data_IF_473394305476
#
_entry.id   IF_473394305476
#
_cell.length_a   1.000
_cell.length_b   1.000
_cell.length_c   1.000
_cell.angle_alpha   90.00
_cell.angle_beta   90.00
_cell.angle_gamma   90.00
#
_symmetry.space_group_name_H-M   'P 1'
#
loop_
_entity.id
_entity.type
_entity.pdbx_description
1 polymer ?
#
# COMPACT_ATOMS: atom_id res chain seq x y z
N UNK A 1 3.22 0.78 19.91
CA UNK A 1 2.00 0.12 19.02
C UNK A 1 1.65 -1.16 19.62
N UNK A 2 0.70 -1.64 19.80
CA UNK A 2 0.35 -3.22 19.75
C UNK A 2 0.18 -3.85 18.91
N UNK A 3 -0.16 -5.02 18.90
CA UNK A 3 0.47 -6.05 17.90
C UNK A 3 -0.98 -6.04 16.93
N UNK A 4 -2.20 -5.99 17.68
CA UNK A 4 -3.81 -5.56 16.93
C UNK A 4 -3.66 -3.93 16.32
N UNK A 5 -3.11 -3.24 17.02
CA UNK A 5 -2.96 -1.76 16.32
C UNK A 5 -2.33 -2.05 15.30
N UNK A 6 -0.93 -2.83 14.84
CA UNK A 6 -0.29 -2.68 13.85
C UNK A 6 -1.09 -3.55 12.97
N UNK A 7 -1.51 -4.70 13.20
CA UNK A 7 -2.49 -5.43 11.85
C UNK A 7 -3.47 -4.51 11.50
N UNK A 8 -4.52 -3.67 12.17
CA UNK A 8 -5.22 -2.60 12.08
C UNK A 8 -5.02 -1.89 10.93
N UNK A 9 -3.88 -1.07 11.64
CA UNK A 9 -3.17 -0.20 10.05
C UNK A 9 -2.41 -0.69 9.16
N UNK A 10 -1.88 -1.70 9.52
CA UNK A 10 -1.09 -2.53 8.40
C UNK A 10 -2.30 -2.70 7.00
N UNK A 11 -3.35 -3.42 7.53
CA UNK A 11 -4.84 -3.48 6.98
C UNK A 11 -5.45 -2.70 6.38
N UNK A 12 -5.77 -1.34 7.15
CA UNK A 12 -6.22 -0.53 6.33
C UNK A 12 -5.31 0.68 5.21
N UNK A 13 -3.54 0.21 5.57
CA UNK A 13 -2.90 0.56 4.22
C UNK A 13 -2.97 -0.20 3.35
N UNK A 14 -2.80 -1.33 3.19
CA UNK A 14 -3.80 -2.63 2.34
C UNK A 14 -4.89 -2.04 1.28
N UNK A 15 -6.06 -2.01 2.33
CA UNK A 15 -7.25 -1.49 1.88
C UNK A 15 -6.99 -0.40 0.94
N UNK A 16 -5.97 0.93 1.02
CA UNK A 16 -6.11 2.27 0.55
C UNK A 16 -5.04 1.49 -0.83
N UNK A 17 -5.38 0.84 -1.55
CA UNK A 17 -4.11 0.30 -2.41
C UNK A 17 -5.12 -0.16 -3.23
N UNK A 18 -4.76 -0.67 -4.72
CA UNK A 18 -5.43 -1.45 -5.67
C UNK A 18 -4.80 -3.10 -5.34
N UNK A 19 -4.18 -3.43 -4.82
CA UNK A 19 -3.60 -4.69 -4.82
C UNK A 19 -4.77 -6.07 -3.82
N UNK A 20 -4.51 -7.46 -5.27
CA UNK A 20 -5.39 -8.11 -4.53
C UNK A 20 -4.38 -8.87 -3.25
N UNK A 21 -5.06 -9.67 -2.37
CA UNK A 21 -4.18 -10.75 -1.97
C UNK A 21 -2.99 -11.34 -2.08
N UNK A 22 -3.74 -12.00 -3.35
CA UNK A 22 -2.30 -12.99 -4.24
C UNK A 22 -1.49 -11.98 -4.18
N UNK A 23 -1.17 -10.43 -4.45
CA UNK A 23 0.17 -10.08 -5.23
C UNK A 23 0.61 -9.82 -3.83
N UNK A 24 -0.13 -8.96 -3.12
CA UNK A 24 -0.03 -9.35 -1.44
C UNK A 24 1.27 -9.97 -0.66
N UNK A 25 0.50 -11.40 -1.03
CA UNK A 25 1.11 -12.59 -0.66
C UNK A 25 2.37 -12.81 -1.44
N UNK A 26 2.47 -12.41 -2.75
CA UNK A 26 3.85 -12.99 -3.25
C UNK A 26 4.75 -11.93 -3.27
N UNK A 27 4.51 -10.61 -2.86
CA UNK A 27 5.49 -9.33 -2.57
C UNK A 27 5.84 -9.64 -1.21
N UNK A 28 5.21 -10.28 -0.18
CA UNK A 28 5.41 -10.73 1.35
C UNK A 28 6.30 -12.02 1.30
N UNK A 29 5.80 -12.90 0.29
CA UNK A 29 7.06 -14.31 0.35
C UNK A 29 8.45 -13.36 -0.43
N UNK A 30 8.73 -13.44 -1.65
CA UNK A 30 9.74 -12.37 -1.92
C UNK A 30 10.54 -11.59 -1.06
N UNK A 31 9.81 -10.80 0.24
CA UNK A 31 10.60 -10.38 0.94
C UNK A 31 11.06 -11.66 2.20
N UNK A 32 10.66 -12.98 2.15
CA UNK A 32 11.05 -13.45 3.12
C UNK A 32 10.08 -14.00 4.62
N UNK A 33 8.42 -13.55 3.68
CA UNK A 33 7.49 -14.08 4.56
C UNK A 33 7.50 -15.63 4.12
N UNK A 34 6.78 -16.50 5.55
CA UNK A 34 6.96 -18.08 5.50
C UNK A 34 5.07 -18.48 5.89
N UNK A 35 4.50 -17.44 5.83
CA UNK A 35 3.07 -17.60 5.78
C UNK A 35 2.15 -17.95 4.48
N UNK A 36 1.52 -18.45 4.33
CA UNK A 36 0.75 -19.26 3.11
C UNK A 36 -0.25 -17.93 3.26
N UNK A 37 -1.16 -18.26 2.06
CA UNK A 37 -1.96 -17.09 0.93
C UNK A 37 -3.24 -17.09 2.23
N UNK A 38 -3.27 -18.13 2.26
CA UNK A 38 -4.72 -18.22 3.47
C UNK A 38 -4.30 -17.42 5.00
N UNK A 39 -2.91 -17.81 5.39
CA UNK A 39 -2.94 -17.14 6.53
C UNK A 39 -2.78 -15.25 6.11
N UNK A 40 -2.24 -15.09 5.44
CA UNK A 40 -2.19 -13.60 5.09
C UNK A 40 -3.50 -13.38 4.79
N UNK A 41 -4.28 -14.45 4.06
CA UNK A 41 -5.74 -13.33 3.93
C UNK A 41 -6.57 -13.62 5.50
N UNK A 42 -6.21 -14.65 6.58
CA UNK A 42 -7.09 -14.44 7.47
C UNK A 42 -6.53 -12.93 8.33
N UNK A 43 -5.36 -13.09 8.44
CA UNK A 43 -4.87 -11.68 8.88
C UNK A 43 -5.15 -10.62 8.55
N UNK A 44 -5.57 -10.17 7.21
CA UNK A 44 -6.41 -9.03 6.74
C UNK A 44 -7.82 -9.05 7.01
N UNK A 45 -8.44 -10.32 7.24
CA UNK A 45 -9.33 -10.27 7.95
C UNK A 45 -9.84 -10.00 9.90
N UNK A 46 -8.48 -9.93 10.02
CA UNK A 46 -8.31 -9.79 11.24
C UNK A 46 -8.91 -10.95 12.16
N UNK A 47 -8.55 -11.99 11.38
CA UNK A 47 -9.35 -13.77 12.00
C UNK A 47 -7.84 -14.11 12.45
N UNK A 48 -6.47 -14.05 12.23
CA UNK A 48 -5.30 -14.53 12.34
C UNK A 48 -4.64 -13.38 13.52
N UNK A 49 -3.59 -13.52 13.74
CA UNK A 49 -2.86 -12.92 14.14
C UNK A 49 -1.61 -13.53 14.17
N UNK A 50 -0.84 -13.10 12.72
CA UNK A 50 0.62 -13.20 12.55
C UNK A 50 1.70 -12.92 13.33
N UNK A 51 2.67 -13.96 13.51
CA UNK A 51 4.08 -14.00 14.52
C UNK A 51 4.58 -12.65 14.24
N UNK A 52 5.53 -11.58 14.81
CA UNK A 52 5.77 -10.47 15.19
C UNK A 52 6.63 -10.12 13.54
N UNK A 53 7.53 -10.68 13.26
CA UNK A 53 8.50 -11.02 12.03
C UNK A 53 7.34 -11.12 10.48
N UNK A 54 6.14 -11.99 10.51
CA UNK A 54 5.52 -11.69 9.41
C UNK A 54 4.76 -10.49 8.95
N UNK A 55 4.42 -10.22 10.64
CA UNK A 55 3.34 -8.50 10.86
C UNK A 55 4.36 -7.65 10.18
N UNK A 56 5.65 -7.33 10.34
CA UNK A 56 6.79 -6.46 10.26
C UNK A 56 6.79 -6.44 8.47
N UNK A 57 6.91 -7.90 8.02
CA UNK A 57 7.12 -8.06 6.74
C UNK A 57 6.09 -7.85 5.59
N UNK A 58 4.78 -7.84 6.19
CA UNK A 58 3.23 -7.20 5.77
C UNK A 58 3.20 -6.67 5.10
N UNK A 59 4.01 -5.26 6.71
CA UNK A 59 3.77 -3.89 6.32
C UNK A 59 4.93 -3.19 5.84
N UNK A 60 5.45 -3.88 5.67
CA UNK A 60 6.79 -3.49 4.27
C UNK A 60 6.18 -3.74 2.93
N UNK A 61 5.72 -4.99 2.55
CA UNK A 61 5.22 -5.54 1.43
C UNK A 61 4.44 -4.19 0.82
N UNK A 62 3.70 -3.78 1.97
CA UNK A 62 2.39 -3.05 1.64
C UNK A 62 2.86 -1.31 1.39
N UNK A 63 3.74 -1.36 1.92
CA UNK A 63 4.38 0.45 2.57
C UNK A 63 5.45 0.70 0.87
N UNK A 64 6.36 -0.75 0.76
CA UNK A 64 6.95 -0.52 -0.48
C UNK A 64 5.72 0.05 -1.97
N UNK A 65 4.50 -1.52 -1.63
CA UNK A 65 4.17 -1.29 -2.89
C UNK A 65 3.20 0.66 -3.04
N UNK A 66 3.09 1.14 -1.43
CA UNK A 66 2.12 2.41 -1.72
C UNK A 66 3.21 3.12 -1.82
N UNK A 67 5.04 3.25 -1.71
CA UNK A 67 5.69 3.86 -2.31
C UNK A 67 6.39 3.90 -3.91
N UNK A 68 6.17 2.67 -4.19
CA UNK A 68 6.06 3.06 -5.59
C UNK A 68 4.89 3.69 -6.70
N UNK A 69 3.87 3.67 -5.77
CA UNK A 69 2.59 4.60 -6.73
C UNK A 69 3.12 5.92 -6.73
N UNK A 70 3.09 6.29 -8.01
CA UNK A 70 2.87 7.97 -8.22
C UNK A 70 1.87 8.57 -7.75
N UNK A 71 2.17 10.31 -6.89
CA UNK A 71 1.61 10.71 -6.17
C UNK A 71 0.17 11.33 -7.15
N UNK A 72 -0.81 10.88 -6.55
CA UNK A 72 -2.03 10.95 -7.39
C UNK A 72 -2.50 12.57 -8.08
N UNK A 73 -2.97 12.75 -9.17
CA UNK A 73 -2.90 14.11 -10.01
C UNK A 73 -3.44 14.63 -9.25
N UNK A 74 -3.00 15.85 -9.10
CA UNK A 74 -3.54 17.19 -9.02
C UNK A 74 -4.46 17.43 -9.63
N UNK A 75 -6.00 17.93 -8.95
CA UNK A 75 -6.74 18.54 -9.77
C UNK A 75 -6.04 20.01 -10.96
N UNK A 76 -6.74 20.28 -11.96
CA UNK A 76 -6.25 21.28 -12.73
C UNK A 76 -6.93 22.33 -11.26
N UNK A 77 -6.32 23.80 -11.11
CA UNK A 77 -7.39 24.75 -11.16
C UNK A 77 -8.36 25.53 -12.42
N UNK A 78 -8.73 25.53 -12.56
CA UNK A 78 -9.97 26.33 -13.77
C UNK A 78 -9.70 27.59 -14.26
N UNK A 79 -8.63 27.97 -14.48
CA UNK A 79 -8.03 28.56 -14.55
C UNK A 79 -6.44 29.38 -14.86
N UNK A 80 -5.91 28.17 -15.45
CA UNK A 80 -4.42 28.29 -16.27
C UNK A 80 -4.56 28.08 -17.90
N UNK A 81 -5.23 29.41 -18.07
CA UNK A 81 -4.93 30.16 -19.74
C UNK A 81 -3.37 30.13 -19.16
N UNK A 82 -2.74 29.39 -20.12
CA UNK A 82 -1.47 29.34 -20.21
C UNK A 82 -0.41 30.58 -21.13
N UNK A 83 0.52 30.80 -20.57
CA UNK A 83 1.01 32.74 -21.17
C UNK A 83 0.96 32.18 -22.24
N UNK A 84 -0.08 32.85 -23.05
CA UNK A 84 0.25 33.15 -24.00
C UNK A 84 1.08 34.98 -24.43
N UNK A 85 2.29 33.62 -24.70
CA UNK A 85 3.63 35.10 -24.92
C UNK A 85 3.08 35.59 -26.21
N UNK A 86 3.37 37.31 -26.03
CA UNK A 86 3.02 38.09 -27.16
C UNK A 86 4.18 37.65 -28.06
N UNK A 87 4.08 37.66 -29.56
CA UNK A 87 5.24 37.41 -30.81
C UNK A 87 5.65 39.03 -30.65
N UNK A 88 7.13 38.78 -30.93
CA UNK A 88 7.48 40.11 -30.89
C UNK A 88 7.44 40.69 -32.50
N UNK A 89 6.94 42.02 -32.70
CA UNK A 89 6.97 43.17 -33.82
C UNK A 89 8.35 43.49 -33.42
#
# INVERSE_FOLDING_TARGET
>A
MSQQEQQRLTCAAFRSTTLSTYDLWLRYFSLGGNAGEEEVDAYLYSSLLLPPFERDVLALAVNEFIADQPPAPRAPYGGMEGPTAPAPG
#
